data_IF_239254921909
#
_entry.id   IF_239254921909
#
_cell.length_a   1.000
_cell.length_b   1.000
_cell.length_c   1.000
_cell.angle_alpha   90.00
_cell.angle_beta   90.00
_cell.angle_gamma   90.00
#
_symmetry.space_group_name_H-M   'P 1'
#
loop_
_entity.id
_entity.type
_entity.pdbx_description
1 polymer ?
#
# COMPACT_ATOMS: atom_id res chain seq x y z
N UNK A 1 24.80 -61.59 -24.57
CA UNK A 1 24.78 -60.54 -25.58
C UNK A 1 24.43 -59.37 -25.33
N UNK A 2 25.84 -58.59 -25.47
CA UNK A 2 26.11 -57.12 -24.74
C UNK A 2 25.75 -56.40 -25.85
N UNK A 3 25.17 -55.63 -25.90
CA UNK A 3 24.47 -54.13 -27.25
C UNK A 3 25.77 -53.30 -26.73
N UNK A 4 26.80 -53.63 -27.57
CA UNK A 4 27.64 -52.54 -27.91
C UNK A 4 27.06 -51.32 -28.63
N UNK A 5 26.14 -50.38 -27.80
CA UNK A 5 26.12 -48.86 -28.00
C UNK A 5 27.58 -47.99 -28.95
N UNK A 6 27.34 -48.27 -30.13
CA UNK A 6 28.15 -47.70 -30.83
C UNK A 6 28.05 -46.00 -30.68
N UNK A 7 28.15 -45.31 -29.30
CA UNK A 7 28.14 -43.48 -29.78
C UNK A 7 28.33 -43.06 -30.73
N UNK A 8 27.62 -42.53 -31.70
CA UNK A 8 28.15 -41.86 -32.83
C UNK A 8 27.97 -40.21 -31.96
N UNK A 9 29.80 -40.09 -31.11
CA UNK A 9 29.58 -39.21 -30.58
C UNK A 9 29.32 -37.40 -31.22
N UNK A 10 28.83 -37.54 -32.88
CA UNK A 10 28.37 -36.50 -33.99
C UNK A 10 26.56 -36.63 -33.48
N UNK A 11 26.11 -37.84 -32.80
CA UNK A 11 24.44 -37.57 -33.25
C UNK A 11 24.56 -37.38 -32.17
N UNK A 12 24.85 -38.09 -30.35
CA UNK A 12 24.31 -37.32 -29.29
C UNK A 12 24.95 -35.55 -29.16
N UNK A 13 25.90 -35.28 -29.33
CA UNK A 13 26.01 -33.34 -29.78
C UNK A 13 24.97 -32.89 -30.22
N UNK A 14 24.77 -33.56 -31.53
CA UNK A 14 23.40 -32.93 -32.22
C UNK A 14 21.98 -32.64 -31.50
N UNK A 15 22.13 -33.87 -30.92
CA UNK A 15 20.57 -34.34 -30.03
C UNK A 15 20.84 -33.28 -28.75
N UNK A 16 21.91 -33.07 -28.07
CA UNK A 16 22.14 -32.04 -26.23
C UNK A 16 21.72 -30.96 -27.23
N UNK A 17 22.15 -30.78 -28.57
CA UNK A 17 22.17 -29.25 -28.73
C UNK A 17 20.33 -29.22 -29.20
N UNK A 18 20.08 -29.97 -29.54
CA UNK A 18 18.73 -30.06 -29.77
C UNK A 18 17.82 -29.70 -28.21
N UNK A 19 18.09 -30.72 -27.39
CA UNK A 19 17.79 -30.83 -25.70
C UNK A 19 17.58 -29.09 -24.98
N UNK A 20 19.29 -28.96 -25.59
CA UNK A 20 19.29 -27.79 -25.17
C UNK A 20 18.32 -26.27 -25.11
N UNK A 21 18.34 -26.06 -26.62
CA UNK A 21 17.13 -25.11 -27.15
C UNK A 21 15.69 -25.33 -27.04
N UNK A 22 15.22 -27.07 -26.27
CA UNK A 22 13.84 -26.76 -25.89
C UNK A 22 14.55 -26.18 -24.65
N UNK A 23 15.14 -26.93 -23.59
CA UNK A 23 14.92 -26.34 -22.25
C UNK A 23 14.76 -24.26 -21.89
N UNK A 24 15.91 -23.81 -23.11
CA UNK A 24 15.65 -22.58 -23.19
C UNK A 24 14.74 -21.77 -23.72
N UNK A 25 13.53 -22.53 -25.00
CA UNK A 25 12.42 -22.32 -25.05
C UNK A 25 11.38 -22.14 -23.95
N UNK A 26 11.86 -23.68 -23.37
CA UNK A 26 10.15 -23.63 -21.92
C UNK A 26 10.71 -23.16 -21.31
N UNK A 27 12.37 -23.26 -20.49
CA UNK A 27 12.48 -21.45 -19.39
C UNK A 27 11.83 -20.12 -19.80
N UNK A 28 12.19 -20.23 -21.14
CA UNK A 28 11.63 -18.53 -21.88
C UNK A 28 10.11 -18.34 -22.04
N UNK A 29 9.23 -19.31 -22.31
CA UNK A 29 7.80 -20.00 -21.86
C UNK A 29 7.15 -19.62 -20.55
N UNK A 30 7.47 -20.32 -19.37
CA UNK A 30 7.41 -20.32 -18.55
C UNK A 30 7.82 -18.73 -17.82
N UNK A 31 9.15 -18.38 -17.51
CA UNK A 31 9.40 -17.00 -17.43
C UNK A 31 8.12 -15.93 -18.11
N UNK A 32 7.71 -16.21 -19.03
CA UNK A 32 6.78 -15.24 -19.91
C UNK A 32 5.43 -15.34 -19.47
N UNK A 33 5.29 -16.61 -18.94
CA UNK A 33 4.05 -17.03 -18.26
C UNK A 33 3.49 -16.61 -17.18
N UNK A 34 4.87 -17.40 -15.94
CA UNK A 34 4.24 -17.02 -14.87
C UNK A 34 4.99 -15.36 -14.47
N UNK A 35 5.64 -15.02 -14.58
CA UNK A 35 6.65 -12.93 -14.94
C UNK A 35 4.97 -12.61 -14.60
N UNK A 36 4.06 -12.58 -16.34
CA UNK A 36 3.60 -11.52 -16.17
C UNK A 36 2.01 -12.19 -15.56
N UNK A 37 2.02 -13.49 -14.55
CA UNK A 37 0.91 -13.79 -13.92
C UNK A 37 1.27 -13.23 -12.71
N UNK A 38 1.77 -13.31 -12.53
CA UNK A 38 2.69 -12.74 -11.03
C UNK A 38 2.98 -11.04 -10.99
N UNK A 39 3.41 -10.45 -11.78
CA UNK A 39 3.73 -8.96 -11.56
C UNK A 39 2.67 -8.37 -12.23
N UNK A 40 1.48 -8.92 -13.33
CA UNK A 40 0.42 -7.84 -13.42
C UNK A 40 -0.38 -7.58 -12.43
N UNK A 41 -1.37 -8.85 -11.33
CA UNK A 41 -1.96 -8.57 -10.29
C UNK A 41 -1.30 -7.57 -8.69
N UNK A 42 0.15 -8.02 -8.71
CA UNK A 42 0.59 -7.60 -7.85
C UNK A 42 1.18 -6.17 -7.97
N UNK A 43 0.99 -5.51 -8.80
CA UNK A 43 1.13 -3.77 -9.42
C UNK A 43 -0.53 -3.36 -9.59
N UNK A 44 -1.36 -4.32 -9.80
CA UNK A 44 -2.69 -3.61 -9.51
C UNK A 44 -3.11 -3.30 -8.00
N UNK A 45 -2.84 -4.49 -6.92
CA UNK A 45 -3.08 -4.48 -5.91
C UNK A 45 -2.18 -3.22 -5.07
N UNK A 46 -1.26 -3.33 -5.69
CA UNK A 46 -0.51 -2.11 -4.79
C UNK A 46 -1.10 -0.25 -5.08
N UNK A 47 -1.31 -0.40 -6.66
CA UNK A 47 -2.22 0.47 -7.07
C UNK A 47 -3.51 0.76 -6.31
N UNK A 48 -4.17 -0.04 -6.01
CA UNK A 48 -5.76 -0.28 -5.04
C UNK A 48 -5.53 0.46 -3.89
N UNK A 49 -4.66 -0.38 -3.12
CA UNK A 49 -4.23 0.33 -1.58
C UNK A 49 -3.67 1.29 -1.57
N UNK A 50 -3.04 2.10 -2.74
CA UNK A 50 -2.18 3.18 -2.43
C UNK A 50 -3.38 4.46 -2.69
N UNK A 51 -4.26 4.24 -3.76
CA UNK A 51 -5.39 4.99 -3.63
C UNK A 51 -6.31 5.07 -2.29
N UNK A 52 -6.76 4.11 -1.82
CA UNK A 52 -7.43 3.78 -0.50
C UNK A 52 -6.39 4.44 0.39
N UNK A 53 -5.30 4.47 0.43
CA UNK A 53 -4.49 5.12 1.62
C UNK A 53 -4.68 6.73 1.54
N UNK A 54 -4.24 7.42 0.29
CA UNK A 54 -4.67 8.48 -0.37
C UNK A 54 -5.92 9.27 0.11
N UNK A 55 -7.54 8.23 0.20
CA UNK A 55 -8.48 8.72 0.12
C UNK A 55 -8.51 8.79 1.60
N UNK A 56 -8.24 7.59 2.36
CA UNK A 56 -8.38 8.26 3.94
C UNK A 56 -7.46 8.91 4.52
N UNK A 57 -6.49 9.20 4.24
CA UNK A 57 -5.43 10.51 4.44
C UNK A 57 -6.69 12.18 4.40
N UNK A 58 -7.07 11.79 3.02
CA UNK A 58 -8.06 13.21 2.33
C UNK A 58 -8.94 13.07 3.75
N UNK A 59 -9.29 11.99 3.84
CA UNK A 59 -10.66 12.01 4.51
C UNK A 59 -10.25 12.55 6.28
N UNK A 60 -8.73 11.95 6.61
CA UNK A 60 -8.64 12.21 7.64
C UNK A 60 -8.60 13.83 8.63
N UNK A 61 -7.85 14.28 7.15
CA UNK A 61 -7.46 15.79 7.20
C UNK A 61 -8.65 16.48 6.92
N UNK A 62 -9.62 16.29 6.19
CA UNK A 62 -10.73 16.93 6.22
C UNK A 62 -12.13 16.99 7.43
N UNK A 63 -11.44 15.51 7.97
CA UNK A 63 -12.28 15.76 9.81
C UNK A 63 -11.48 16.44 10.31
N UNK A 64 -10.35 16.43 10.59
CA UNK A 64 -9.37 17.22 11.51
C UNK A 64 -9.69 18.81 10.65
N UNK A 65 -9.74 19.45 9.50
CA UNK A 65 -9.98 20.88 9.25
C UNK A 65 -11.41 21.05 9.91
N UNK A 66 -12.64 20.08 9.49
CA UNK A 66 -13.75 20.71 10.58
C UNK A 66 -13.74 21.02 11.80
N UNK A 67 -12.72 19.99 12.41
CA UNK A 67 -12.74 20.10 14.00
C UNK A 67 -12.39 21.67 14.23
N UNK A 68 -11.36 22.09 13.22
CA UNK A 68 -10.42 22.73 13.81
C UNK A 68 -11.43 24.24 14.01
N UNK A 69 -12.07 24.57 12.81
CA UNK A 69 -13.24 25.44 12.31
C UNK A 69 -14.05 25.55 13.64
N UNK A 70 -14.84 24.32 13.90
CA UNK A 70 -15.92 24.37 14.62
C UNK A 70 -15.13 24.94 16.30
N UNK A 71 -13.75 24.88 16.88
CA UNK A 71 -12.87 25.18 17.31
C UNK A 71 -12.58 26.87 16.58
N UNK A 72 -12.41 27.31 16.03
CA UNK A 72 -11.96 28.81 15.53
C UNK A 72 -13.85 29.47 15.61
N UNK A 73 -14.95 29.19 15.07
CA UNK A 73 -15.60 29.80 15.73
C UNK A 73 -16.18 29.62 17.13
N UNK A 74 -16.25 28.41 17.53
CA UNK A 74 -16.27 29.08 19.46
C UNK A 74 -15.43 30.01 20.40
N UNK A 75 -14.11 29.66 19.36
CA UNK A 75 -12.89 30.77 19.97
C UNK A 75 -13.68 32.47 19.34
N UNK A 76 -13.86 32.57 18.33
CA UNK A 76 -14.68 33.88 17.93
C UNK A 76 -15.80 34.38 18.29
N UNK A 77 -16.57 33.41 18.75
CA UNK A 77 -18.30 33.90 19.83
C UNK A 77 -17.73 34.12 21.14
N UNK A 78 -16.80 33.26 21.92
CA UNK A 78 -16.09 33.46 22.90
C UNK A 78 -15.51 34.88 23.27
N UNK A 79 -14.82 35.36 22.10
CA UNK A 79 -14.22 36.89 21.96
C UNK A 79 -15.02 37.81 21.58
N UNK A 80 -16.56 37.72 21.25
CA UNK A 80 -17.46 38.81 21.06
C UNK A 80 -17.96 39.45 22.38
N UNK A 81 -17.77 41.08 22.85
CA UNK A 81 -17.72 41.27 24.44
C UNK A 81 -19.36 41.24 25.13
N UNK A 82 -19.96 40.86 24.26
CA UNK A 82 -21.57 40.54 24.55
C UNK A 82 -22.35 38.92 24.69
N UNK A 83 -21.45 38.50 25.01
CA UNK A 83 -22.06 37.08 24.99
C UNK A 83 -21.80 36.99 26.73
N UNK A 84 -23.85 37.00 26.93
CA UNK A 84 -24.09 36.28 28.36
C UNK A 84 -23.47 35.54 28.95
N UNK A 85 -23.12 35.61 30.68
CA UNK A 85 -22.33 34.55 31.50
C UNK A 85 -22.80 33.58 31.78
N UNK A 86 -23.89 33.19 31.05
CA UNK A 86 -24.38 32.03 30.77
C UNK A 86 -24.23 30.93 29.73
N UNK A 87 -24.20 31.26 28.51
CA UNK A 87 -23.87 31.02 27.63
C UNK A 87 -22.09 30.83 27.46
N UNK A 88 -21.61 31.84 27.83
CA UNK A 88 -19.94 31.16 27.84
C UNK A 88 -19.87 30.26 28.61
N UNK A 89 -20.51 30.16 29.98
CA UNK A 89 -19.83 28.91 31.02
C UNK A 89 -20.27 27.38 29.21
N UNK A 90 -21.47 27.75 29.01
CA UNK A 90 -21.73 26.13 28.24
C UNK A 90 -20.92 26.25 26.95
N UNK A 91 -20.56 27.25 26.26
CA UNK A 91 -19.28 27.39 25.43
C UNK A 91 -17.79 26.98 25.66
N UNK A 92 -17.78 27.17 27.05
CA UNK A 92 -16.58 26.88 27.49
C UNK A 92 -16.27 25.35 27.90
N UNK A 93 -17.50 25.00 28.41
CA UNK A 93 -17.90 23.71 28.29
C UNK A 93 -17.79 22.34 27.16
N UNK A 94 -18.35 23.20 26.56
CA UNK A 94 -18.59 22.67 25.09
C UNK A 94 -17.26 22.48 24.21
N UNK A 95 -16.21 23.67 24.48
CA UNK A 95 -14.91 23.53 24.18
C UNK A 95 -14.03 22.49 24.68
N UNK A 96 -14.24 21.83 25.52
CA UNK A 96 -13.58 21.24 26.64
C UNK A 96 -13.96 19.73 26.22
N UNK A 97 -15.49 19.54 25.88
CA UNK A 97 -15.84 18.64 25.35
C UNK A 97 -15.15 17.96 24.08
N UNK A 98 -15.09 19.00 23.58
CA UNK A 98 -14.54 18.87 21.81
C UNK A 98 -12.85 18.95 21.65
N UNK A 99 -12.46 19.44 22.66
CA UNK A 99 -10.94 19.23 22.81
C UNK A 99 -10.73 17.74 23.63
N UNK A 100 -11.49 17.38 24.95
CA UNK A 100 -11.42 16.10 25.44
C UNK A 100 -11.98 14.57 24.29
N UNK A 101 -12.53 14.80 23.64
CA UNK A 101 -13.34 13.90 22.79
C UNK A 101 -12.60 14.19 21.15
N UNK A 102 -11.37 13.91 20.92
CA UNK A 102 -10.85 14.30 19.60
C UNK A 102 -11.75 13.09 18.78
N UNK A 103 -11.84 13.43 17.64
CA UNK A 103 -12.84 12.58 16.46
C UNK A 103 -11.48 11.45 16.03
N UNK A 104 -11.64 10.21 17.34
CA UNK A 104 -10.43 8.65 16.94
C UNK A 104 -11.26 7.89 15.62
N UNK A 105 -10.35 8.50 14.58
CA UNK A 105 -10.99 7.04 13.52
C UNK A 105 -10.32 5.84 14.19
N UNK A 106 -11.32 5.10 14.88
CA UNK A 106 -10.82 3.26 15.05
C UNK A 106 -11.08 2.45 13.80
N UNK A 107 -10.34 1.61 13.12
CA UNK A 107 -10.43 0.42 12.40
C UNK A 107 -11.08 -0.55 13.43
N UNK A 108 -12.21 -0.95 13.28
CA UNK A 108 -12.59 -2.46 14.08
C UNK A 108 -12.52 -2.57 15.50
N UNK A 109 -11.89 -1.12 16.31
CA UNK A 109 -11.90 -1.33 17.57
C UNK A 109 -10.03 -1.64 17.83
N UNK A 110 -9.79 -2.24 16.52
CA UNK A 110 -8.39 -2.87 16.43
C UNK A 110 -6.84 -2.02 16.61
N UNK A 111 -7.08 -1.26 15.65
CA UNK A 111 -5.88 -0.15 15.95
C UNK A 111 -6.76 1.28 15.57
N UNK A 112 -5.66 2.36 16.58
CA UNK A 112 -6.07 3.77 16.13
C UNK A 112 -5.46 4.39 14.77
N UNK A 113 -5.78 4.49 13.29
CA UNK A 113 -5.91 5.66 12.62
C UNK A 113 -5.24 6.93 12.69
N UNK A 114 -4.07 6.59 13.35
CA UNK A 114 -2.88 7.70 13.51
C UNK A 114 -2.11 7.72 12.26
N UNK A 115 -1.33 8.98 11.72
CA UNK A 115 -0.91 9.50 11.15
C UNK A 115 0.53 8.44 10.64
N UNK A 116 0.78 8.43 11.67
CA UNK A 116 2.10 7.34 12.05
C UNK A 116 1.59 6.23 11.36
N UNK A 117 0.71 5.12 11.42
CA UNK A 117 0.40 4.26 11.28
C UNK A 117 -0.08 4.31 9.45
N UNK A 118 -0.46 5.19 9.02
CA UNK A 118 -0.43 5.36 7.15
C UNK A 118 1.05 5.39 6.93
N UNK A 119 1.62 6.23 7.60
CA UNK A 119 3.09 6.54 6.92
C UNK A 119 4.07 5.02 7.01
N UNK A 120 3.52 4.58 8.14
CA UNK A 120 4.18 2.83 8.02
C UNK A 120 3.72 2.19 6.80
N UNK A 121 2.30 2.21 6.74
CA UNK A 121 1.81 1.42 5.57
C UNK A 121 2.42 1.90 4.13
N UNK A 122 2.18 2.68 3.76
CA UNK A 122 2.96 3.55 3.03
C UNK A 122 5.05 3.52 2.65
N UNK A 123 5.46 3.10 3.72
CA UNK A 123 6.86 2.61 3.54
C UNK A 123 6.74 1.09 3.25
N UNK A 124 5.86 0.11 3.81
CA UNK A 124 5.72 -1.01 3.73
C UNK A 124 5.73 -1.61 1.78
N UNK A 125 4.78 -0.61 1.11
CA UNK A 125 4.33 -0.54 0.21
C UNK A 125 5.15 -0.22 -0.34
N UNK A 126 6.35 0.66 -0.46
CA UNK A 126 7.23 1.41 -1.15
C UNK A 126 8.32 -0.31 -1.27
N UNK A 127 8.86 -0.08 -0.13
CA UNK A 127 9.41 -1.34 0.14
C UNK A 127 9.60 -2.78 -0.94
N UNK A 128 8.23 -2.96 -0.72
CA UNK A 128 7.59 -4.47 -0.99
C UNK A 128 7.47 -3.96 -2.91
N UNK A 129 7.27 -2.69 -3.69
CA UNK A 129 7.43 -2.18 -4.62
C UNK A 129 8.88 -1.83 -5.59
N UNK A 130 9.96 -1.77 -5.12
CA UNK A 130 10.98 -2.00 -4.72
C UNK A 130 11.84 -3.52 -4.79
N UNK A 131 11.48 -3.80 -4.19
CA UNK A 131 11.88 -5.31 -3.97
C UNK A 131 11.40 -6.15 -5.43
N UNK A 132 9.69 -5.64 -5.88
CA UNK A 132 9.78 -6.49 -7.03
C UNK A 132 9.70 -5.78 -7.85
N UNK A 133 10.54 -4.45 -8.08
CA UNK A 133 10.97 -3.82 -9.47
C UNK A 133 12.38 -4.49 -9.34
N UNK A 134 13.31 -4.28 -8.54
CA UNK A 134 14.38 -5.10 -8.35
C UNK A 134 14.54 -6.26 -9.14
N UNK A 135 13.33 -7.14 -8.28
CA UNK A 135 13.19 -8.75 -8.94
C UNK A 135 12.49 -8.97 -10.57
N UNK A 136 12.24 -7.82 -11.25
CA UNK A 136 11.95 -8.11 -12.64
C UNK A 136 13.36 -7.89 -13.38
N UNK A 137 13.90 -6.33 -12.95
CA UNK A 137 14.96 -5.94 -13.61
C UNK A 137 16.70 -7.16 -13.53
N UNK A 138 16.81 -8.01 -12.52
CA UNK A 138 17.51 -8.60 -12.47
C UNK A 138 17.07 -10.08 -13.62
N UNK A 139 15.43 -10.51 -14.30
CA UNK A 139 15.32 -11.26 -14.83
C UNK A 139 14.97 -11.08 -16.02
N UNK A 140 15.32 -9.85 -16.47
CA UNK A 140 15.11 -9.29 -18.05
C UNK A 140 16.55 -9.12 -18.18
#
# INVERSE_FOLDING_TARGET
>A
MSGTFVFNKYHDVILLKKCYLLLIEQRNFINKAFGLRVTFPSILIVFYNSVMLIYLVNFCENAYKERIKIIGIVDHILSDMEVNTSIRSTLIGFRDLVKSRPIHFTASNFYRLDYTLVVKYCSVIITYTTILIQNVNFNT
#
